data_IF_358377738860
#
_entry.id   IF_358377738860
#
_cell.length_a   1.000
_cell.length_b   1.000
_cell.length_c   1.000
_cell.angle_alpha   90.00
_cell.angle_beta   90.00
_cell.angle_gamma   90.00
#
_symmetry.space_group_name_H-M   'P 1'
#
loop_
_entity.id
_entity.type
_entity.pdbx_description
1 polymer ?
#
# COMPACT_ATOMS: atom_id res chain seq x y z
N UNK A 1 8.85 -16.35 8.52
CA UNK A 1 8.05 -16.09 7.35
C UNK A 1 7.62 -14.83 7.55
N UNK A 2 7.55 -13.66 6.76
CA UNK A 2 6.68 -12.60 6.60
C UNK A 2 5.15 -12.85 6.33
N UNK A 3 4.37 -12.38 7.20
CA UNK A 3 3.19 -11.86 6.82
C UNK A 3 2.81 -10.65 6.05
N UNK A 4 2.36 -10.62 5.09
CA UNK A 4 1.86 -9.43 4.79
C UNK A 4 0.84 -9.16 3.83
N UNK A 5 -0.15 -8.04 4.57
CA UNK A 5 -1.24 -7.51 4.36
C UNK A 5 -1.57 -6.65 3.22
N UNK A 6 -2.59 -6.91 2.35
CA UNK A 6 -2.45 -6.07 1.04
C UNK A 6 -4.01 -6.39 1.00
N UNK A 7 -4.92 -5.79 -0.29
CA UNK A 7 -6.29 -5.28 -0.42
C UNK A 7 -6.76 -6.48 -1.10
N UNK A 8 -8.10 -6.81 -0.73
CA UNK A 8 -9.26 -8.05 -1.42
C UNK A 8 -9.45 -6.95 -2.80
N UNK A 9 -9.58 -7.94 -3.55
CA UNK A 9 -10.31 -7.26 -4.91
C UNK A 9 -11.46 -8.85 -5.45
N UNK A 10 -11.99 -7.75 -6.53
CA UNK A 10 -13.07 -9.29 -7.16
C UNK A 10 -11.97 -10.08 -7.69
N UNK A 11 -12.58 -11.79 -7.84
CA UNK A 11 -11.51 -11.99 -8.52
C UNK A 11 -11.94 -12.03 -10.12
N UNK A 12 -11.06 -12.10 -11.21
CA UNK A 12 -9.61 -12.72 -11.31
C UNK A 12 -8.70 -11.68 -10.57
N UNK A 13 -9.05 -10.69 -9.88
CA UNK A 13 -8.02 -9.91 -9.38
C UNK A 13 -7.25 -9.77 -8.49
N UNK A 14 -6.00 -10.10 -8.01
CA UNK A 14 -5.69 -10.57 -6.91
C UNK A 14 -4.47 -8.91 -6.29
N UNK A 15 -4.00 -8.69 -7.09
CA UNK A 15 -2.87 -7.40 -6.87
C UNK A 15 -3.35 -6.36 -7.53
N UNK A 16 -3.39 -5.35 -6.78
CA UNK A 16 -3.78 -3.68 -7.60
C UNK A 16 -3.66 -2.48 -7.07
N UNK A 17 -2.73 -2.43 -5.58
CA UNK A 17 -2.66 -0.87 -5.03
C UNK A 17 -1.35 -0.93 -5.13
N UNK A 18 -1.30 0.09 -5.58
CA UNK A 18 -0.11 0.83 -6.03
C UNK A 18 0.98 0.96 -5.23
N UNK A 19 0.42 1.12 -3.47
CA UNK A 19 1.12 1.39 -2.13
C UNK A 19 1.76 0.16 -1.76
N UNK A 20 0.21 -1.24 -2.47
CA UNK A 20 1.13 -2.68 -1.43
C UNK A 20 1.97 -3.44 -2.13
N UNK A 21 2.01 -3.40 -4.12
CA UNK A 21 2.96 -3.81 -4.94
C UNK A 21 4.16 -2.77 -4.51
N UNK A 22 4.46 -2.24 -3.78
CA UNK A 22 5.69 -1.47 -3.26
C UNK A 22 6.67 -2.37 -2.55
N UNK A 23 5.97 -2.88 -1.37
CA UNK A 23 6.13 -4.08 -0.70
C UNK A 23 6.35 -5.32 -1.16
N UNK A 24 5.49 -5.68 -2.08
CA UNK A 24 5.60 -6.70 -2.65
C UNK A 24 7.05 -7.07 -3.59
N UNK A 25 7.02 -6.08 -4.15
CA UNK A 25 7.85 -6.15 -5.34
C UNK A 25 9.84 -5.99 -4.17
N UNK A 26 9.73 -5.55 -3.26
CA UNK A 26 10.71 -5.21 -1.91
C UNK A 26 10.67 -7.57 -1.80
N UNK A 27 9.95 -7.66 -1.06
CA UNK A 27 9.28 -8.85 -1.07
C UNK A 27 10.16 -10.22 -2.19
N UNK A 28 9.49 -9.74 -3.11
CA UNK A 28 10.24 -10.42 -4.47
C UNK A 28 11.46 -10.29 -4.87
N UNK A 29 12.33 -9.13 -4.86
CA UNK A 29 13.17 -8.57 -5.07
C UNK A 29 14.09 -9.29 -3.88
N UNK A 30 13.68 -9.59 -2.73
CA UNK A 30 14.96 -10.02 -1.78
C UNK A 30 14.44 -11.63 -1.92
N UNK A 31 13.94 -12.22 -2.36
CA UNK A 31 13.14 -13.33 -2.41
C UNK A 31 13.25 -13.66 -0.84
N UNK A 32 12.31 -12.97 -0.23
CA UNK A 32 11.79 -13.33 0.90
C UNK A 32 10.59 -14.33 0.84
N UNK A 33 10.85 -15.53 2.10
CA UNK A 33 9.32 -16.32 1.99
C UNK A 33 8.44 -15.28 2.81
N UNK A 34 7.08 -15.18 2.34
CA UNK A 34 5.84 -14.78 2.51
C UNK A 34 4.70 -15.02 2.33
N UNK A 35 3.37 -14.88 3.21
CA UNK A 35 2.11 -15.07 2.74
C UNK A 35 1.08 -13.63 2.62
N UNK A 36 0.63 -13.41 1.70
CA UNK A 36 -0.58 -12.64 1.71
C UNK A 36 -1.55 -12.65 2.18
N UNK A 37 -2.37 -11.56 3.54
CA UNK A 37 -3.58 -11.94 3.86
C UNK A 37 -4.42 -10.40 3.00
N UNK A 38 -5.06 -11.05 2.27
CA UNK A 38 -5.95 -10.03 1.67
C UNK A 38 -7.21 -9.70 2.88
N UNK A 39 -7.29 -8.24 2.89
CA UNK A 39 -8.12 -7.35 3.73
C UNK A 39 -9.09 -6.71 2.93
N UNK A 40 -10.56 -6.76 3.07
CA UNK A 40 -11.56 -5.95 3.33
C UNK A 40 -11.14 -4.39 3.59
N UNK A 41 -11.25 -3.24 2.95
CA UNK A 41 -11.55 -2.23 3.47
C UNK A 41 -11.77 -1.91 4.74
N UNK A 42 -13.24 -2.05 5.42
CA UNK A 42 -13.92 -2.74 6.62
C UNK A 42 -12.97 -3.16 7.78
N UNK A 43 -12.16 -4.43 7.42
CA UNK A 43 -11.15 -5.22 7.95
C UNK A 43 -9.93 -4.20 8.37
N UNK A 44 -9.62 -3.61 7.72
CA UNK A 44 -7.94 -2.85 7.97
C UNK A 44 -8.01 -2.13 9.28
N UNK A 45 -9.13 -2.04 10.02
CA UNK A 45 -9.25 -0.70 11.29
C UNK A 45 -8.50 -2.17 12.14
N UNK A 46 -9.96 -2.78 12.16
CA UNK A 46 -9.56 -3.87 13.15
C UNK A 46 -8.38 -5.08 13.23
N UNK A 47 -8.04 -5.26 12.49
CA UNK A 47 -6.86 -6.38 11.72
C UNK A 47 -5.65 -5.38 12.30
N UNK A 48 -5.47 -4.18 11.25
CA UNK A 48 -4.15 -3.78 11.49
C UNK A 48 -4.06 -2.96 12.85
N UNK A 49 -4.82 -2.84 14.15
CA UNK A 49 -5.31 -2.36 15.43
C UNK A 49 -4.37 -3.38 16.35
N UNK A 50 -4.65 -4.96 15.98
CA UNK A 50 -4.77 -6.14 16.55
C UNK A 50 -2.71 -6.26 16.04
N UNK A 51 -2.55 -6.14 14.73
CA UNK A 51 -1.37 -6.30 14.66
C UNK A 51 -0.62 -5.31 15.11
N UNK A 52 -0.58 -3.80 15.09
CA UNK A 52 0.23 -2.54 16.13
C UNK A 52 0.27 -2.76 17.50
N UNK A 53 -0.02 -3.82 18.14
CA UNK A 53 0.18 -3.90 19.54
C UNK A 53 0.93 -5.00 19.84
N UNK A 54 2.03 -5.00 18.32
CA UNK A 54 2.95 -5.66 18.74
C UNK A 54 4.36 -4.98 19.41
N UNK A 55 4.97 -5.58 20.20
CA UNK A 55 6.62 -4.65 20.35
C UNK A 55 7.12 -4.10 19.05
N UNK A 56 6.83 -2.43 19.78
CA UNK A 56 7.91 -1.37 18.62
C UNK A 56 7.04 -1.13 17.46
N UNK A 57 5.97 -1.35 16.96
CA UNK A 57 4.99 -1.22 15.88
C UNK A 57 4.03 -0.23 16.04
N UNK A 58 4.14 0.91 15.42
CA UNK A 58 2.81 1.96 15.26
C UNK A 58 2.99 1.47 13.92
N UNK A 59 1.60 0.64 13.80
CA UNK A 59 0.84 0.35 12.33
C UNK A 59 -0.30 0.94 12.07
N UNK A 60 -0.32 2.18 10.80
CA UNK A 60 -1.09 3.30 10.12
C UNK A 60 -2.59 1.94 10.17
N UNK A 61 -3.66 2.87 9.80
CA UNK A 61 -4.85 1.76 9.73
C UNK A 61 -4.69 1.77 8.22
N UNK A 62 -3.87 1.27 7.51
CA UNK A 62 -3.55 1.71 6.10
C UNK A 62 -2.34 0.39 5.35
N UNK A 63 -2.42 0.16 4.68
CA UNK A 63 -1.73 -1.65 3.57
C UNK A 63 -0.68 -0.24 2.86
N UNK A 64 0.29 -0.74 2.46
CA UNK A 64 0.95 -2.18 3.22
C UNK A 64 1.56 -2.14 4.36
N UNK A 65 1.30 -3.26 5.03
CA UNK A 65 1.76 -3.60 6.64
C UNK A 65 2.23 -5.01 6.94
N UNK A 66 3.17 -5.13 7.63
CA UNK A 66 3.75 -6.57 7.21
C UNK A 66 4.20 -7.15 8.74
N UNK A 67 4.07 -8.03 8.87
CA UNK A 67 4.31 -8.47 10.50
C UNK A 67 5.60 -9.70 10.01
N UNK A 68 6.51 -9.52 10.61
CA UNK A 68 7.94 -10.32 10.48
C UNK A 68 8.10 -11.28 11.55
N UNK A 69 7.52 -12.63 11.52
CA UNK A 69 7.33 -13.56 12.38
C UNK A 69 8.95 -14.15 12.90
N UNK A 70 10.37 -13.19 12.47
CA UNK A 70 11.15 -13.84 12.93
C UNK A 70 12.05 -12.77 13.92
N UNK A 71 11.36 -11.56 13.79
CA UNK A 71 11.52 -10.36 15.06
C UNK A 71 10.70 -10.62 15.87
N UNK A 72 9.47 -10.76 15.51
CA UNK A 72 8.34 -9.80 15.62
C UNK A 72 7.62 -8.61 15.84
N UNK A 73 8.52 -8.13 14.52
CA UNK A 73 8.73 -6.64 14.12
C UNK A 73 7.19 -6.72 13.39
N UNK A 74 6.06 -5.30 14.19
CA UNK A 74 5.19 -5.22 12.89
C UNK A 74 5.59 -3.91 12.48
N UNK A 75 5.42 -3.76 11.38
CA UNK A 75 6.05 -2.42 10.29
C UNK A 75 4.82 -2.16 9.32
N UNK A 76 4.51 -0.57 9.22
CA UNK A 76 3.44 0.03 8.21
C UNK A 76 4.24 0.92 7.42
N UNK A 77 3.88 1.41 6.53
CA UNK A 77 4.20 1.90 4.98
C UNK A 77 5.24 1.56 4.20
N UNK A 78 5.09 1.55 2.66
CA UNK A 78 5.42 1.02 2.28
C UNK A 78 7.13 1.31 2.04
N UNK A 79 7.66 2.51 2.63
CA UNK A 79 9.19 2.99 2.58
C UNK A 79 9.59 2.24 3.52
N UNK A 80 9.03 2.67 4.40
CA UNK A 80 9.19 1.95 6.15
C UNK A 80 9.56 0.53 5.98
N UNK A 81 8.83 0.26 5.49
CA UNK A 81 9.12 -1.39 5.33
C UNK A 81 9.65 -2.08 4.40
N UNK A 82 10.36 -1.23 3.45
CA UNK A 82 11.53 -1.14 2.64
C UNK A 82 12.69 -1.08 3.36
N UNK A 83 13.26 -0.23 3.95
CA UNK A 83 14.23 0.03 5.29
C UNK A 83 14.38 -0.78 5.78
N UNK A 84 13.05 -1.50 6.63
CA UNK A 84 13.28 -2.01 7.71
C UNK A 84 13.76 -3.29 7.27
N UNK A 85 13.24 -3.89 5.58
CA UNK A 85 13.68 -5.49 5.06
C UNK A 85 15.32 -5.20 4.87
N UNK A 86 16.09 -4.09 4.20
CA UNK A 86 17.36 -3.68 4.01
C UNK A 86 17.83 -3.76 5.49
N UNK A 87 17.77 -3.35 6.05
CA UNK A 87 18.21 -3.61 7.98
C UNK A 87 17.97 -4.85 8.26
N UNK A 88 17.11 -5.47 8.35
CA UNK A 88 16.58 -6.85 8.88
C UNK A 88 17.23 -7.97 8.17
N UNK A 89 17.49 -7.76 6.72
CA UNK A 89 17.81 -8.91 5.97
C UNK A 89 18.93 -8.58 4.98
N UNK A 90 20.25 -7.83 5.45
CA UNK A 90 21.59 -6.97 4.93
C UNK A 90 22.05 -7.84 3.97
N UNK A 91 21.94 -9.74 3.96
CA UNK A 91 22.55 -10.18 2.86
C UNK A 91 21.65 -10.59 1.45
N UNK A 92 20.48 -9.84 1.29
CA UNK A 92 19.62 -9.57 0.16
C UNK A 92 20.16 -8.49 -0.54
N UNK A 93 19.77 -8.32 -1.43
CA UNK A 93 19.95 -7.26 -2.96
C UNK A 93 18.98 -5.87 -1.85
N UNK A 94 19.70 -4.83 -1.71
CA UNK A 94 18.98 -3.82 -1.42
C UNK A 94 17.77 -3.01 -2.10
N UNK A 95 17.11 -2.79 -1.76
CA UNK A 95 15.93 -1.69 -2.32
C UNK A 95 16.54 0.21 -2.32
N UNK A 96 17.06 0.13 -1.51
CA UNK A 96 18.14 1.50 -1.21
C UNK A 96 19.44 0.59 -1.56
N UNK A 97 20.34 0.93 -2.41
CA UNK A 97 21.81 0.94 -2.66
C UNK A 97 22.57 2.00 -1.77
N UNK A 98 23.68 1.89 -1.38
CA UNK A 98 24.42 2.71 -0.56
C UNK A 98 24.57 3.89 -1.34
N UNK A 99 24.15 5.16 -0.26
CA UNK A 99 24.37 6.49 -0.88
C UNK A 99 23.36 6.60 -2.00
N UNK A 100 22.04 6.61 -1.58
CA UNK A 100 20.91 6.39 -2.43
C UNK A 100 20.10 6.68 -1.50
N UNK A 101 19.98 6.91 -0.15
CA UNK A 101 18.69 7.15 0.71
C UNK A 101 18.52 8.33 0.61
N UNK A 102 19.10 9.23 0.68
CA UNK A 102 18.60 10.57 1.03
C UNK A 102 18.08 11.19 -0.32
N UNK A 103 18.27 10.80 -1.73
CA UNK A 103 17.72 10.77 -3.17
C UNK A 103 16.93 10.08 -3.03
N UNK A 104 16.80 8.82 -3.18
CA UNK A 104 15.70 8.18 -2.87
C UNK A 104 14.23 8.55 -1.67
N UNK A 105 14.76 8.93 -0.42
CA UNK A 105 14.15 9.57 0.19
C UNK A 105 13.10 10.92 -0.43
N UNK A 106 13.93 12.11 -1.24
CA UNK A 106 13.89 12.99 -1.37
C UNK A 106 12.42 12.67 -2.73
N UNK A 107 13.18 12.00 -3.21
CA UNK A 107 12.15 11.48 -4.81
C UNK A 107 10.53 11.08 -3.90
N UNK A 108 11.38 10.10 -3.58
CA UNK A 108 9.76 9.52 -2.70
C UNK A 108 8.83 10.36 -2.18
N UNK A 109 9.29 11.68 -1.37
CA UNK A 109 8.37 12.66 -0.47
C UNK A 109 8.01 13.57 -2.11
N UNK A 110 8.80 13.99 -2.77
CA UNK A 110 7.97 15.02 -3.88
C UNK A 110 7.47 13.96 -5.23
N UNK A 111 7.38 12.91 -5.40
CA UNK A 111 6.28 12.11 -5.81
C UNK A 111 5.22 11.98 -5.24
N UNK A 112 5.05 11.78 -3.81
CA UNK A 112 4.15 11.85 -2.84
C UNK A 112 3.31 13.23 -3.23
N UNK A 113 3.86 13.84 -3.09
CA UNK A 113 3.13 15.24 -3.30
C UNK A 113 2.69 15.68 -4.80
N UNK A 114 3.78 15.00 -5.45
CA UNK A 114 3.02 15.56 -7.37
C UNK A 114 2.18 14.32 -7.92
N UNK A 115 1.92 13.52 -6.81
CA UNK A 115 0.78 12.10 -7.55
C UNK A 115 -1.10 12.63 -7.58
N UNK A 116 -1.27 13.59 -6.62
CA UNK A 116 -2.85 13.65 -6.06
C UNK A 116 -3.39 14.45 -7.61
N UNK A 117 -2.69 15.21 -8.53
CA UNK A 117 -3.51 15.22 -10.03
C UNK A 117 -3.31 14.10 -10.68
N UNK A 118 -2.90 13.09 -10.78
CA UNK A 118 -2.81 12.36 -11.32
C UNK A 118 -4.16 10.64 -11.01
N UNK A 119 -4.50 11.05 -9.70
CA UNK A 119 -4.78 10.24 -8.89
C UNK A 119 -6.40 9.94 -9.23
N UNK A 120 -7.38 11.07 -10.33
CA UNK A 120 -8.34 10.84 -10.76
C UNK A 120 -8.47 9.46 -12.10
N UNK A 121 -7.28 9.68 -12.86
CA UNK A 121 -7.14 8.52 -13.61
C UNK A 121 -7.50 7.23 -13.02
N UNK A 122 -6.83 7.11 -11.85
CA UNK A 122 -6.91 5.35 -11.26
C UNK A 122 -7.96 5.53 -10.22
N UNK A 123 -8.79 6.39 -9.47
CA UNK A 123 -9.09 5.94 -8.58
C UNK A 123 -11.13 5.75 -8.98
N UNK A 124 -11.11 6.34 -10.24
CA UNK A 124 -12.93 6.51 -10.84
C UNK A 124 -12.85 5.09 -10.75
N UNK A 125 -11.82 4.48 -11.34
CA UNK A 125 -12.22 2.88 -11.77
C UNK A 125 -11.77 1.69 -11.17
N UNK A 126 -11.30 2.20 -9.87
CA UNK A 126 -10.99 0.95 -8.96
C UNK A 126 -12.96 0.54 -8.21
N UNK A 127 -13.44 1.10 -8.17
CA UNK A 127 -14.98 0.55 -7.95
C UNK A 127 -15.38 -0.53 -8.64
N UNK A 128 -14.60 -0.66 -10.02
CA UNK A 128 -14.94 -2.08 -11.05
C UNK A 128 -14.26 -3.41 -10.89
N UNK A 129 -12.98 -2.98 -9.64
CA UNK A 129 -12.41 -4.22 -8.94
C UNK A 129 -12.40 -4.33 -8.18
N UNK A 130 -13.72 -3.49 -7.20
CA UNK A 130 -13.57 -4.24 -5.44
C UNK A 130 -14.87 -5.37 -5.58
N UNK A 131 -14.78 -5.75 -4.51
CA UNK A 131 -15.92 -6.79 -3.20
C UNK A 131 -16.68 -5.93 -3.37
N UNK A 132 -18.02 -6.18 -3.77
CA UNK A 132 -19.20 -5.32 -3.12
C UNK A 132 -19.19 -5.05 -2.28
N UNK A 133 -19.10 -5.35 -1.16
CA UNK A 133 -18.78 -4.55 0.09
C UNK A 133 -17.67 -3.18 0.31
N UNK A 134 -16.79 -3.62 0.24
CA UNK A 134 -15.84 -2.22 -0.56
C UNK A 134 -16.08 -1.22 -1.40
N UNK A 135 -17.03 -1.54 -1.87
CA UNK A 135 -17.45 -0.29 -2.92
C UNK A 135 -18.43 0.98 -2.27
N UNK A 136 -19.05 0.75 -1.45
CA UNK A 136 -19.26 1.85 -0.89
C UNK A 136 -18.19 2.80 0.06
N UNK A 137 -17.73 2.31 1.00
CA UNK A 137 -16.66 2.55 1.67
C UNK A 137 -15.85 3.09 0.89
N UNK A 138 -15.30 3.23 -0.72
CA UNK A 138 -14.25 3.55 -1.28
C UNK A 138 -15.11 4.80 -1.79
N UNK A 139 -16.14 4.64 -1.74
CA UNK A 139 -16.69 5.74 -2.84
C UNK A 139 -16.75 7.11 -1.68
N UNK A 140 -17.12 6.58 -0.29
CA UNK A 140 -17.62 7.46 0.44
C UNK A 140 -16.52 8.05 0.80
N UNK A 141 -14.88 7.50 0.90
CA UNK A 141 -13.85 8.12 1.42
C UNK A 141 -13.45 9.14 0.27
N UNK A 142 -13.52 8.20 -0.92
CA UNK A 142 -12.78 8.90 -1.96
C UNK A 142 -13.62 10.18 -2.52
N UNK A 143 -14.62 10.20 -2.48
CA UNK A 143 -15.61 11.46 -3.03
C UNK A 143 -15.31 12.54 -2.28
N UNK A 144 -15.63 12.33 -1.22
CA UNK A 144 -15.29 13.18 0.27
C UNK A 144 -14.15 14.30 -0.05
N UNK A 145 -12.88 13.14 -0.23
CA UNK A 145 -11.43 13.50 -0.64
C UNK A 145 -11.12 14.43 -2.06
N UNK A 146 -11.59 14.35 -2.76
CA UNK A 146 -11.94 14.70 -4.15
C UNK A 146 -12.88 15.83 -4.16
N UNK A 147 -14.03 15.91 -3.19
CA UNK A 147 -14.79 17.06 -3.17
C UNK A 147 -15.83 16.85 -4.38
N UNK A 148 -16.18 15.64 -5.21
CA UNK A 148 -16.92 15.38 -6.09
C UNK A 148 -16.99 13.80 -6.21
N UNK A 149 -18.21 13.20 -7.48
CA UNK A 149 -18.49 12.04 -7.37
C UNK A 149 -16.95 11.25 -8.41
N UNK A 150 -16.82 10.25 -8.18
CA UNK A 150 -15.73 9.47 -8.86
C UNK A 150 -16.09 9.68 -10.78
N UNK A 151 -17.32 8.93 -11.26
CA UNK A 151 -17.61 9.60 -12.71
C UNK A 151 -17.34 11.24 -12.83
N UNK A 152 -17.67 12.02 -11.87
CA UNK A 152 -16.86 13.51 -12.41
C UNK A 152 -15.49 13.65 -12.46
N UNK A 153 -14.78 13.03 -11.73
CA UNK A 153 -13.52 12.98 -11.58
C UNK A 153 -12.88 12.59 -12.79
N UNK A 154 -13.79 11.15 -13.28
CA UNK A 154 -12.59 10.56 -14.29
C UNK A 154 -13.00 11.22 -16.29
N UNK A 155 -13.97 12.14 -16.13
CA UNK A 155 -14.56 12.98 -17.28
C UNK A 155 -13.26 13.80 -17.49
N UNK A 156 -13.21 14.89 -16.33
CA UNK A 156 -12.06 15.74 -16.65
C UNK A 156 -11.02 15.33 -17.43
N UNK A 157 -10.50 14.08 -17.32
CA UNK A 157 -9.06 13.73 -17.36
C UNK A 157 -9.02 12.96 -19.27
N UNK A 158 -10.31 13.09 -19.53
CA UNK A 158 -10.23 12.21 -21.12
C UNK A 158 -10.48 13.48 -22.01
N UNK A 159 -10.84 14.69 -21.47
CA UNK A 159 -11.18 15.98 -22.28
C UNK A 159 -9.60 16.98 -22.74
N UNK A 160 -8.44 16.55 -21.85
CA UNK A 160 -7.41 17.54 -21.95
C UNK A 160 -6.32 16.77 -22.95
N UNK A 161 -6.54 15.70 -24.08
CA UNK A 161 -6.01 15.64 -25.02
C UNK A 161 -6.20 16.44 -26.39
#
# INVERSE_FOLDING_TARGET
>A
MITFYDLAAKEPIKNWSSNTWKTRYVLDLKKLSYKTVYLEFSELKSVLQRVGGQPGGFVSLTVPAIVDNATGSAVSDSYQIAEYLDKQYPDTPKAFPSGSEALQAAFYDRFNLARPPVAPIFYGRIPNILNQGSIGWYRDTHEEWLGKSLEESQRRTIFHG
#
